data_IF_984671945330
#
_entry.id   IF_984671945330
#
_cell.length_a   1.000
_cell.length_b   1.000
_cell.length_c   1.000
_cell.angle_alpha   90.00
_cell.angle_beta   90.00
_cell.angle_gamma   90.00
#
_symmetry.space_group_name_H-M   'P 1'
#
loop_
_entity.id
_entity.type
_entity.pdbx_description
1 polymer ?
#
# COMPACT_ATOMS: atom_id res chain seq x y z
N UNK A 1 -14.19 -29.00 2.67
CA UNK A 1 -14.77 -27.62 1.32
C UNK A 1 -14.48 -28.10 0.01
N UNK A 2 -14.87 -27.40 -0.87
CA UNK A 2 -14.06 -27.30 -2.71
C UNK A 2 -13.35 -26.15 -2.74
N UNK A 3 -12.90 -26.31 -3.34
CA UNK A 3 -11.99 -25.76 -4.46
C UNK A 3 -11.88 -25.90 -5.57
N UNK A 4 -12.02 -24.52 -6.52
CA UNK A 4 -12.36 -24.50 -7.68
C UNK A 4 -11.42 -23.25 -8.02
N UNK A 5 -10.85 -23.46 -9.22
CA UNK A 5 -9.69 -22.66 -9.82
C UNK A 5 -10.20 -21.50 -10.85
N UNK A 6 -10.16 -20.56 -10.61
CA UNK A 6 -10.98 -19.31 -11.38
C UNK A 6 -9.51 -18.77 -12.45
N UNK A 7 -9.58 -18.82 -13.66
CA UNK A 7 -8.54 -18.04 -14.71
C UNK A 7 -9.09 -17.44 -16.08
N UNK A 8 -10.09 -17.04 -15.58
CA UNK A 8 -10.49 -15.77 -16.79
C UNK A 8 -11.06 -14.72 -15.57
N UNK A 9 -10.56 -14.08 -16.79
CA UNK A 9 -11.40 -12.42 -16.28
C UNK A 9 -12.37 -12.34 -15.83
N UNK A 10 -13.59 -12.52 -16.44
CA UNK A 10 -14.79 -11.87 -16.71
C UNK A 10 -15.34 -13.46 -15.27
N UNK A 11 -14.69 -14.13 -15.11
CA UNK A 11 -15.15 -15.57 -13.94
C UNK A 11 -14.81 -14.36 -12.88
N UNK A 12 -13.35 -13.84 -12.79
CA UNK A 12 -12.63 -13.12 -11.63
C UNK A 12 -13.68 -11.96 -11.21
N UNK A 13 -13.85 -11.22 -12.17
CA UNK A 13 -14.67 -10.08 -12.49
C UNK A 13 -16.82 -10.41 -11.62
N UNK A 14 -16.71 -11.43 -11.81
CA UNK A 14 -18.10 -11.54 -11.29
C UNK A 14 -18.19 -12.07 -9.82
N UNK A 15 -17.00 -11.86 -8.93
CA UNK A 15 -16.88 -12.41 -7.87
C UNK A 15 -16.79 -11.21 -6.84
N UNK A 16 -17.23 -10.03 -7.34
CA UNK A 16 -17.48 -9.02 -6.63
C UNK A 16 -18.38 -8.76 -5.68
N UNK A 17 -19.53 -9.32 -5.77
CA UNK A 17 -20.64 -9.42 -5.04
C UNK A 17 -20.15 -10.02 -3.65
N UNK A 18 -19.89 -11.47 -3.84
CA UNK A 18 -18.99 -12.52 -3.19
C UNK A 18 -18.18 -12.06 -2.16
N UNK A 19 -16.67 -11.18 -2.63
CA UNK A 19 -16.05 -10.56 -1.84
C UNK A 19 -16.23 -9.55 -1.09
N UNK A 20 -17.13 -8.46 -1.62
CA UNK A 20 -17.47 -7.72 -0.53
C UNK A 20 -18.29 -7.56 0.57
N UNK A 21 -19.16 -8.83 0.49
CA UNK A 21 -20.28 -9.50 1.64
C UNK A 21 -18.75 -10.04 1.93
N UNK A 22 -17.77 -11.31 1.62
CA UNK A 22 -17.00 -11.54 2.96
C UNK A 22 -16.36 -10.24 3.88
N UNK A 23 -15.47 -9.64 2.96
CA UNK A 23 -15.19 -8.09 3.79
C UNK A 23 -16.18 -7.43 4.62
N UNK A 24 -17.34 -6.98 4.60
CA UNK A 24 -18.12 -6.70 5.17
C UNK A 24 -18.30 -7.45 6.45
N UNK A 25 -18.70 -8.93 6.12
CA UNK A 25 -18.76 -9.77 6.93
C UNK A 25 -17.70 -9.97 8.39
N UNK A 26 -16.58 -9.33 7.50
CA UNK A 26 -15.13 -9.22 8.37
C UNK A 26 -15.12 -8.27 9.09
N UNK A 27 -15.45 -7.02 8.42
CA UNK A 27 -15.66 -5.82 8.72
C UNK A 27 -13.85 -5.31 8.41
N UNK A 28 -13.44 -5.70 7.19
CA UNK A 28 -12.21 -5.45 6.98
C UNK A 28 -12.13 -3.91 6.01
N UNK A 29 -11.81 -2.78 6.69
CA UNK A 29 -11.88 -1.73 5.87
C UNK A 29 -10.67 -1.00 4.92
N UNK A 30 -9.40 -2.28 5.13
CA UNK A 30 -8.30 -1.85 4.45
C UNK A 30 -8.52 -2.42 3.25
N UNK A 31 -8.72 -0.82 2.07
CA UNK A 31 -8.68 -0.39 0.97
C UNK A 31 -7.89 -1.78 0.00
N UNK A 32 -6.74 -1.95 0.26
CA UNK A 32 -5.92 -3.47 -0.45
C UNK A 32 -6.51 -4.39 -0.25
N UNK A 33 -7.68 -4.96 0.50
CA UNK A 33 -8.18 -5.77 0.85
C UNK A 33 -9.58 -5.50 -0.25
N UNK A 34 -9.85 -4.82 -0.59
CA UNK A 34 -11.02 -4.78 -1.48
C UNK A 34 -11.12 -5.16 -2.71
N UNK A 35 -11.95 -5.16 -3.41
CA UNK A 35 -12.36 -5.97 -4.86
C UNK A 35 -11.52 -4.99 -5.46
N UNK A 36 -11.96 -3.40 -5.52
CA UNK A 36 -11.29 -2.38 -6.45
C UNK A 36 -10.08 -2.69 -6.71
N UNK A 37 -9.22 -2.71 -5.74
CA UNK A 37 -7.89 -2.62 -5.80
C UNK A 37 -7.26 -3.72 -6.71
N UNK A 38 -7.90 -5.20 -6.66
CA UNK A 38 -7.54 -6.32 -7.17
C UNK A 38 -7.66 -5.94 -8.49
N UNK A 39 -8.96 -5.34 -9.08
CA UNK A 39 -9.33 -5.29 -10.28
C UNK A 39 -8.74 -4.07 -11.13
N UNK A 40 -8.61 -2.89 -10.11
CA UNK A 40 -7.37 -2.21 -10.57
C UNK A 40 -5.73 -2.74 -11.18
N UNK A 41 -5.27 -3.67 -9.71
CA UNK A 41 -4.07 -4.20 -10.42
C UNK A 41 -4.48 -5.36 -12.22
N UNK A 42 -5.73 -5.82 -11.89
CA UNK A 42 -5.47 -6.75 -12.83
C UNK A 42 -5.62 -6.20 -14.31
N UNK A 43 -6.62 -4.37 -14.02
CA UNK A 43 -6.56 -4.50 -15.46
C UNK A 43 -5.43 -3.29 -15.75
N UNK A 44 -4.21 -2.87 -14.80
CA UNK A 44 -3.85 -1.82 -15.39
C UNK A 44 -2.30 -1.59 -15.04
N UNK A 45 -2.04 -3.22 -14.22
CA UNK A 45 -0.56 -3.39 -13.27
C UNK A 45 -0.17 -4.89 -13.69
N UNK A 46 -0.95 -5.66 -14.50
CA UNK A 46 -0.75 -7.32 -14.51
C UNK A 46 0.03 -6.85 -15.80
N UNK A 47 1.48 -7.86 -15.54
CA UNK A 47 2.29 -7.96 -16.69
C UNK A 47 1.99 -9.13 -17.50
N UNK A 48 2.37 -8.70 -18.98
CA UNK A 48 2.15 -10.02 -19.87
C UNK A 48 2.01 -11.64 -19.31
N UNK A 49 3.17 -11.76 -19.12
CA UNK A 49 3.61 -13.04 -18.31
C UNK A 49 2.37 -13.94 -17.05
N UNK A 50 1.85 -12.74 -16.27
CA UNK A 50 0.49 -13.30 -15.45
C UNK A 50 -0.46 -13.99 -16.08
N UNK A 51 -0.93 -15.01 -15.22
CA UNK A 51 -2.26 -15.75 -15.74
C UNK A 51 -2.85 -15.74 -14.38
N UNK A 52 -4.16 -15.95 -14.73
CA UNK A 52 -5.24 -15.81 -13.24
C UNK A 52 -5.17 -16.95 -12.80
N UNK A 53 -5.22 -17.49 -11.22
CA UNK A 53 -5.17 -18.42 -10.81
C UNK A 53 -5.81 -18.15 -9.31
N UNK A 54 -6.88 -17.74 -9.45
CA UNK A 54 -7.56 -17.42 -8.45
C UNK A 54 -8.39 -18.71 -7.79
N UNK A 55 -8.09 -19.01 -6.54
CA UNK A 55 -8.57 -20.18 -5.77
C UNK A 55 -10.33 -19.50 -4.92
N UNK A 56 -11.25 -20.19 -5.53
CA UNK A 56 -12.51 -20.01 -4.75
C UNK A 56 -12.35 -21.36 -3.83
N UNK A 57 -13.26 -21.00 -2.48
CA UNK A 57 -13.35 -21.87 -1.27
C UNK A 57 -14.51 -21.69 -0.79
N UNK A 58 -15.32 -22.94 -1.10
CA UNK A 58 -16.82 -23.35 -0.73
C UNK A 58 -16.81 -24.39 0.53
N UNK A 59 -17.80 -23.85 1.40
CA UNK A 59 -18.28 -24.77 2.49
C UNK A 59 -19.10 -25.29 1.90
N UNK A 60 -20.12 -26.24 1.78
CA UNK A 60 -20.96 -26.73 1.16
C UNK A 60 -21.37 -25.70 -0.28
N UNK A 61 -22.49 -24.50 -0.47
CA UNK A 61 -22.60 -23.69 -1.28
C UNK A 61 -22.35 -22.36 -1.42
N UNK A 62 -21.49 -22.20 0.12
CA UNK A 62 -21.39 -20.91 0.49
C UNK A 62 -19.85 -20.18 0.41
N UNK A 63 -19.54 -19.31 -0.36
CA UNK A 63 -18.23 -19.16 -0.71
C UNK A 63 -17.56 -18.55 0.50
N UNK A 64 -16.46 -19.24 0.83
CA UNK A 64 -15.83 -18.78 1.97
C UNK A 64 -14.53 -17.85 2.72
N UNK A 65 -13.90 -18.29 1.36
CA UNK A 65 -13.05 -17.60 0.97
C UNK A 65 -12.33 -17.20 -0.71
N UNK A 66 -11.67 -16.26 -0.92
CA UNK A 66 -11.29 -15.83 -2.29
C UNK A 66 -10.06 -15.54 -2.28
N UNK A 67 -9.17 -16.67 -2.94
CA UNK A 67 -7.52 -16.32 -2.97
C UNK A 67 -7.16 -15.66 -4.23
N UNK A 68 -6.61 -14.56 -4.59
CA UNK A 68 -6.31 -13.55 -5.66
C UNK A 68 -4.88 -14.25 -5.54
N UNK A 69 -4.72 -15.02 -6.85
CA UNK A 69 -3.38 -15.35 -7.15
C UNK A 69 -3.43 -15.22 -8.70
N UNK A 70 -1.89 -14.67 -9.11
CA UNK A 70 -1.51 -15.74 -10.73
C UNK A 70 -0.41 -16.74 -10.57
N UNK A 71 -0.50 -17.35 -11.84
CA UNK A 71 0.92 -17.80 -11.78
C UNK A 71 1.61 -17.02 -12.95
N UNK A 72 3.16 -16.60 -12.31
CA UNK A 72 3.88 -15.96 -13.11
C UNK A 72 5.26 -16.90 -13.82
N UNK A 73 5.46 -16.54 -14.70
CA UNK A 73 6.71 -17.59 -15.86
C UNK A 73 7.77 -16.67 -15.50
N UNK A 74 8.43 -16.41 -14.57
CA UNK A 74 9.92 -15.80 -14.64
C UNK A 74 10.64 -17.00 -14.65
N UNK A 75 12.01 -16.14 -15.70
CA UNK A 75 13.31 -16.70 -15.99
C UNK A 75 14.40 -16.46 -15.36
N UNK A 76 14.58 -15.89 -14.10
CA UNK A 76 16.36 -15.84 -13.82
C UNK A 76 16.99 -16.49 -13.88
N UNK A 77 18.10 -15.84 -14.52
CA UNK A 77 19.15 -16.76 -15.59
C UNK A 77 18.67 -17.45 -16.71
N UNK A 78 18.91 -19.14 -16.28
CA UNK A 78 18.93 -20.06 -17.50
C UNK A 78 17.69 -20.85 -16.77
N UNK A 79 17.04 -20.87 -15.86
CA UNK A 79 15.97 -21.75 -15.48
C UNK A 79 14.28 -21.24 -15.52
N UNK A 80 13.22 -21.42 -16.01
CA UNK A 80 11.96 -21.03 -15.98
C UNK A 80 11.58 -21.68 -14.53
N UNK A 81 10.76 -20.89 -13.61
CA UNK A 81 10.22 -21.36 -12.40
C UNK A 81 8.71 -20.89 -12.86
N UNK A 82 7.71 -21.17 -12.49
CA UNK A 82 5.85 -21.37 -12.21
C UNK A 82 6.09 -20.60 -10.47
N UNK A 83 6.07 -19.33 -10.45
CA UNK A 83 5.72 -18.93 -9.16
C UNK A 83 4.23 -18.42 -9.15
N UNK A 84 3.82 -18.71 -8.09
CA UNK A 84 1.96 -18.58 -7.39
C UNK A 84 2.36 -17.40 -6.65
N UNK A 85 1.73 -16.20 -6.96
CA UNK A 85 1.87 -15.27 -6.57
C UNK A 85 0.69 -14.42 -5.78
N UNK A 86 0.42 -13.27 -4.88
CA UNK A 86 -0.54 -12.81 -4.93
C UNK A 86 -1.01 -11.87 -5.79
N UNK A 87 -2.19 -11.41 -6.37
CA UNK A 87 -2.08 -10.55 -7.56
C UNK A 87 -1.46 -9.36 -6.35
N UNK A 88 -0.92 -8.64 -7.49
CA UNK A 88 -0.07 -6.93 -6.72
C UNK A 88 1.03 -6.96 -7.69
N UNK A 89 1.28 -5.82 -7.21
CA UNK A 89 2.56 -4.77 -8.26
C UNK A 89 3.47 -4.48 -7.02
N UNK A 90 4.47 -3.63 -7.10
CA UNK A 90 5.41 -3.32 -6.38
C UNK A 90 4.58 -1.74 -5.28
N UNK A 91 3.20 -1.62 -5.82
CA UNK A 91 2.64 -0.46 -5.12
C UNK A 91 1.64 -1.10 -4.53
N UNK A 92 1.69 -2.29 -4.13
CA UNK A 92 0.80 -3.29 -2.88
C UNK A 92 0.93 -3.52 -2.18
N UNK A 93 1.04 -2.59 -0.61
CA UNK A 93 1.25 -3.20 0.36
C UNK A 93 1.27 -3.68 1.25
N UNK A 94 0.01 -4.55 0.88
CA UNK A 94 -0.80 -5.64 1.53
C UNK A 94 -1.58 -6.51 0.21
N UNK A 95 -0.82 -7.69 0.41
CA UNK A 95 -1.44 -8.63 -0.18
C UNK A 95 -1.69 -10.04 0.35
N UNK A 96 -2.99 -10.67 0.47
CA UNK A 96 -3.61 -11.74 0.76
C UNK A 96 -4.91 -12.24 0.16
N UNK A 97 -5.78 -13.23 0.67
CA UNK A 97 -7.11 -13.48 0.24
C UNK A 97 -7.84 -12.88 1.31
N UNK A 98 -9.02 -13.05 1.27
CA UNK A 98 -10.22 -12.93 1.62
C UNK A 98 -11.01 -14.36 2.49
N UNK A 99 -10.57 -14.42 3.73
CA UNK A 99 -11.17 -15.71 4.10
C UNK A 99 -12.06 -15.43 5.50
N UNK A 100 -13.06 -15.49 5.13
CA UNK A 100 -14.21 -15.26 6.48
C UNK A 100 -13.77 -15.70 7.59
N UNK A 101 -14.04 -14.89 8.93
CA UNK A 101 -13.46 -15.55 10.09
C UNK A 101 -13.82 -16.58 10.61
N UNK A 102 -12.90 -17.04 11.56
CA UNK A 102 -12.99 -18.35 12.41
C UNK A 102 -13.00 -19.99 11.15
N UNK A 103 -12.90 -19.46 10.14
CA UNK A 103 -12.62 -20.58 8.96
C UNK A 103 -11.33 -20.73 8.18
N UNK A 104 -10.26 -19.88 8.89
CA UNK A 104 -8.55 -19.77 8.19
C UNK A 104 -8.09 -20.85 8.36
N UNK A 105 -8.12 -21.80 9.65
CA UNK A 105 -7.96 -23.34 9.80
C UNK A 105 -8.21 -24.40 8.45
N UNK A 106 -9.48 -24.35 8.51
CA UNK A 106 -10.52 -25.40 7.39
C UNK A 106 -9.61 -24.88 6.11
N UNK A 107 -9.83 -23.77 5.48
CA UNK A 107 -9.69 -22.88 4.27
C UNK A 107 -8.16 -23.16 3.94
N UNK A 108 -7.06 -22.90 5.22
CA UNK A 108 -5.91 -23.17 4.31
C UNK A 108 -5.61 -24.78 4.28
N UNK A 109 -6.19 -25.69 5.14
CA UNK A 109 -6.16 -26.99 4.97
C UNK A 109 -5.99 -27.39 3.76
N UNK A 110 -7.50 -26.76 2.80
CA UNK A 110 -8.06 -26.91 1.69
C UNK A 110 -7.21 -26.36 0.49
N UNK A 111 -6.81 -24.97 0.95
CA UNK A 111 -5.75 -24.67 -0.31
C UNK A 111 -4.60 -25.34 -0.51
N UNK A 112 -4.15 -25.94 1.02
CA UNK A 112 -2.73 -26.68 0.71
C UNK A 112 -3.01 -27.93 0.19
N UNK A 113 -4.39 -28.50 0.27
CA UNK A 113 -4.69 -30.11 -0.37
C UNK A 113 -4.70 -29.65 -2.15
N UNK A 114 -5.17 -28.88 -2.23
CA UNK A 114 -5.62 -28.46 -3.53
C UNK A 114 -3.99 -28.06 -4.22
N UNK A 115 -3.16 -27.44 -3.91
CA UNK A 115 -1.88 -26.67 -4.26
C UNK A 115 -1.29 -28.31 -4.52
N UNK A 116 -0.91 -29.05 -3.53
CA UNK A 116 -0.35 -30.35 -3.43
C UNK A 116 -0.95 -30.92 -4.76
N UNK A 117 -2.32 -30.96 -5.05
CA UNK A 117 -2.82 -31.64 -5.96
C UNK A 117 -2.75 -31.81 -7.39
N UNK A 118 -2.53 -30.26 -7.41
CA UNK A 118 -2.04 -29.45 -8.39
C UNK A 118 -0.18 -28.97 -8.44
N UNK A 119 0.36 -29.44 -7.81
CA UNK A 119 2.11 -29.70 -7.56
C UNK A 119 2.83 -29.11 -9.35
N UNK A 120 2.16 -29.79 -9.95
CA UNK A 120 3.02 -30.11 -11.35
C UNK A 120 2.58 -28.43 -12.15
N UNK A 121 1.85 -27.57 -11.98
CA UNK A 121 1.40 -26.08 -12.01
C UNK A 121 1.89 -25.70 -12.26
N UNK A 122 2.72 -25.55 -10.40
CA UNK A 122 3.37 -24.31 -9.96
C UNK A 122 4.90 -25.18 -9.86
N UNK A 123 6.15 -24.61 -9.80
CA UNK A 123 7.48 -24.73 -8.83
C UNK A 123 7.41 -24.09 -7.33
N UNK A 124 6.93 -23.15 -6.98
CA UNK A 124 7.49 -22.04 -6.09
C UNK A 124 6.07 -21.15 -5.55
N UNK A 125 5.83 -21.09 -4.23
CA UNK A 125 4.56 -19.60 -4.23
C UNK A 125 5.45 -18.87 -3.27
N UNK A 126 4.94 -17.48 -3.81
CA UNK A 126 5.46 -16.30 -2.74
C UNK A 126 4.67 -15.83 -2.25
N UNK A 127 4.31 -16.02 -0.94
CA UNK A 127 2.85 -15.21 -0.49
C UNK A 127 3.35 -13.85 0.51
N UNK A 128 3.31 -12.97 -0.40
CA UNK A 128 4.09 -11.70 0.33
C UNK A 128 2.99 -10.80 0.61
N UNK A 129 3.82 -9.61 1.76
CA UNK A 129 3.24 -8.89 2.07
C UNK A 129 1.73 -9.11 3.23
N UNK A 130 1.67 -10.43 3.78
CA UNK A 130 0.83 -10.35 4.80
C UNK A 130 1.02 -9.95 6.29
N UNK A 131 0.31 -9.57 6.93
CA UNK A 131 0.57 -8.85 8.34
C UNK A 131 0.97 -10.31 8.94
N UNK A 132 1.86 -10.08 9.92
CA UNK A 132 2.80 -10.97 11.19
C UNK A 132 1.97 -12.21 11.74
N UNK A 133 0.72 -11.00 12.33
CA UNK A 133 -0.54 -11.90 12.84
C UNK A 133 -1.66 -11.44 12.03
N UNK A 134 -1.46 -12.31 11.06
CA UNK A 134 -2.82 -12.70 10.40
C UNK A 134 -3.20 -13.86 10.29
N UNK A 135 -4.12 -14.32 11.23
CA UNK A 135 -4.46 -15.61 11.01
C UNK A 135 -4.46 -16.82 10.06
N UNK A 136 -4.53 -16.44 9.05
CA UNK A 136 -4.71 -16.87 7.90
C UNK A 136 -3.32 -17.25 7.33
N UNK A 137 -2.34 -16.47 7.29
CA UNK A 137 -0.66 -16.08 7.40
C UNK A 137 -0.58 -17.79 8.52
N UNK A 138 -0.83 -17.73 9.36
CA UNK A 138 -0.39 -18.62 10.68
C UNK A 138 -1.03 -19.88 10.27
N UNK A 139 -2.34 -20.02 9.90
CA UNK A 139 -3.24 -21.03 9.55
C UNK A 139 -2.43 -21.78 8.40
N UNK A 140 -2.00 -20.81 7.36
CA UNK A 140 -1.29 -21.45 5.94
C UNK A 140 0.38 -22.20 6.57
N UNK A 141 1.00 -21.29 7.35
CA UNK A 141 2.03 -22.07 7.68
C UNK A 141 1.82 -23.32 7.82
N UNK A 142 1.06 -23.16 9.11
CA UNK A 142 0.62 -24.68 9.83
C UNK A 142 0.25 -25.76 9.10
N UNK A 143 -0.72 -25.55 7.87
CA UNK A 143 -0.84 -26.48 6.82
C UNK A 143 0.29 -26.92 5.82
N UNK A 144 0.72 -25.77 5.76
CA UNK A 144 1.82 -26.57 4.94
C UNK A 144 3.18 -27.17 5.14
N UNK A 145 3.41 -26.60 6.68
CA UNK A 145 4.12 -27.70 7.41
C UNK A 145 3.99 -29.02 7.50
N UNK A 146 2.55 -29.42 7.52
CA UNK A 146 2.13 -31.11 7.81
C UNK A 146 2.47 -31.69 6.29
N UNK A 147 2.72 -30.80 5.14
CA UNK A 147 2.77 -31.92 3.86
C UNK A 147 3.95 -32.00 3.82
N UNK A 148 4.27 -32.37 2.11
CA UNK A 148 6.01 -33.25 1.90
C UNK A 148 6.46 -31.48 1.25
N UNK A 149 6.39 -30.40 1.50
CA UNK A 149 7.05 -28.89 0.98
C UNK A 149 7.66 -28.44 1.48
N UNK A 150 8.40 -27.46 1.10
CA UNK A 150 9.33 -27.01 2.03
C UNK A 150 9.08 -25.48 2.22
N UNK A 151 8.95 -25.38 3.33
CA UNK A 151 8.53 -23.60 3.77
C UNK A 151 9.69 -22.88 4.29
N UNK A 152 9.78 -21.45 4.00
CA UNK A 152 10.44 -20.53 4.79
C UNK A 152 9.53 -18.93 5.09
N UNK A 153 9.53 -18.21 6.21
CA UNK A 153 9.07 -16.98 6.51
C UNK A 153 10.36 -16.68 6.42
N UNK A 154 9.91 -14.93 6.51
CA UNK A 154 10.73 -14.34 5.84
C UNK A 154 9.91 -12.63 6.34
N UNK A 155 10.77 -12.01 6.99
CA UNK A 155 10.45 -10.55 7.61
C UNK A 155 10.81 -9.52 6.20
N UNK A 156 9.77 -9.07 6.17
CA UNK A 156 9.49 -7.95 4.49
C UNK A 156 10.12 -6.15 5.00
N UNK A 157 9.15 -6.09 5.16
CA UNK A 157 9.00 -4.29 6.16
C UNK A 157 8.25 -4.59 7.45
N UNK A 158 7.67 -3.56 7.61
CA UNK A 158 7.09 -2.53 8.36
C UNK A 158 6.25 -1.48 8.26
N UNK A 159 4.78 -1.73 8.27
CA UNK A 159 3.82 -0.58 7.87
C UNK A 159 4.06 1.01 9.06
N UNK A 160 3.74 1.64 8.63
CA UNK A 160 3.68 3.02 9.76
C UNK A 160 2.48 3.71 9.46
N UNK A 161 1.81 3.59 10.19
CA UNK A 161 0.13 4.13 10.68
C UNK A 161 0.04 5.36 11.65
N UNK A 162 -1.36 6.21 11.26
CA UNK A 162 -1.33 7.43 12.18
C UNK A 162 -2.64 6.39 12.66
N UNK A 163 -2.93 5.72 14.19
CA UNK A 163 -3.56 5.70 14.64
C UNK A 163 -4.77 6.42 15.02
N UNK A 164 -5.89 6.67 15.02
CA UNK A 164 -6.77 7.55 15.28
C UNK A 164 -7.67 6.88 16.95
N UNK A 165 -7.78 7.80 17.56
CA UNK A 165 -8.99 7.13 18.38
C UNK A 165 -9.93 7.46 18.44
N UNK A 166 -10.64 6.38 18.14
CA UNK A 166 -12.01 6.73 18.21
C UNK A 166 -13.15 8.39 18.76
N UNK A 167 -13.43 8.91 18.24
CA UNK A 167 -13.95 10.00 18.24
C UNK A 167 -12.41 11.07 18.24
N UNK A 168 -11.51 11.02 17.63
CA UNK A 168 -10.44 11.89 18.05
C UNK A 168 -10.41 12.74 16.27
N UNK A 169 -10.56 14.18 16.53
CA UNK A 169 -10.38 15.33 15.47
C UNK A 169 -8.85 15.66 15.10
N UNK A 170 -8.36 16.42 14.13
CA UNK A 170 -7.90 17.02 13.92
C UNK A 170 -7.02 17.77 15.19
N UNK A 171 -7.51 18.21 15.69
CA UNK A 171 -6.88 19.11 16.49
C UNK A 171 -6.48 18.33 17.63
N UNK A 172 -7.26 17.38 17.91
CA UNK A 172 -6.39 16.20 19.14
C UNK A 172 -5.38 15.68 18.84
N UNK A 173 -5.62 15.45 17.62
CA UNK A 173 -4.07 14.60 17.02
C UNK A 173 -2.96 15.48 16.94
N UNK A 174 -3.26 16.67 15.98
CA UNK A 174 -2.31 18.01 16.47
C UNK A 174 -1.69 18.32 18.06
N UNK A 175 -2.44 18.31 18.73
CA UNK A 175 -2.28 18.40 19.90
C UNK A 175 -1.08 16.98 20.51
N UNK A 176 -1.61 16.25 20.69
CA UNK A 176 -0.71 15.03 20.32
C UNK A 176 0.69 14.95 19.98
N UNK A 177 0.86 16.11 19.20
CA UNK A 177 2.27 15.97 18.40
C UNK A 177 3.35 16.93 19.12
N UNK A 178 4.78 16.57 19.24
CA UNK A 178 5.89 17.16 19.87
C UNK A 178 5.12 18.69 19.74
N UNK A 179 5.93 19.48 20.37
CA UNK A 179 5.48 20.91 20.79
C UNK A 179 6.87 21.69 19.50
N UNK A 180 8.16 20.60 19.38
CA UNK A 180 9.11 21.42 18.26
C UNK A 180 8.30 20.65 17.38
N UNK A 181 7.86 20.14 16.93
CA UNK A 181 6.69 20.17 15.34
C UNK A 181 6.36 21.00 15.74
N UNK A 182 5.41 21.22 16.19
CA UNK A 182 3.85 21.80 16.06
C UNK A 182 4.79 23.03 15.58
N UNK A 183 5.91 23.69 16.22
CA UNK A 183 6.13 24.97 16.36
C UNK A 183 7.62 24.64 14.72
N UNK A 184 7.59 24.14 14.27
CA UNK A 184 8.75 23.63 12.93
C UNK A 184 7.36 24.21 11.81
N UNK A 185 5.56 23.69 11.79
CA UNK A 185 4.72 23.27 11.03
C UNK A 185 4.72 25.01 10.88
N UNK A 186 4.49 25.72 12.30
CA UNK A 186 4.00 27.06 12.14
C UNK A 186 4.87 27.80 11.11
N UNK A 187 6.31 27.68 11.74
CA UNK A 187 7.42 28.36 11.30
C UNK A 187 7.45 28.27 9.46
N UNK A 188 7.12 27.33 9.16
CA UNK A 188 6.97 26.75 7.64
C UNK A 188 5.83 27.29 6.48
N UNK A 189 4.83 27.63 7.65
CA UNK A 189 3.50 28.26 7.38
C UNK A 189 3.90 29.81 7.16
N UNK A 190 4.52 30.35 7.96
CA UNK A 190 4.31 31.64 8.40
C UNK A 190 5.50 32.21 7.02
N UNK A 191 6.68 31.39 6.61
CA UNK A 191 7.39 31.49 5.90
C UNK A 191 6.77 31.81 4.21
N UNK A 192 6.13 30.67 3.99
CA UNK A 192 5.34 30.78 3.19
C UNK A 192 4.10 31.39 2.94
N UNK A 193 3.80 32.33 4.05
CA UNK A 193 3.05 33.13 3.57
C UNK A 193 3.57 34.52 3.94
N UNK A 194 4.48 34.93 4.29
CA UNK A 194 4.94 35.92 3.83
C UNK A 194 5.86 36.10 2.63
N UNK A 195 6.00 34.85 1.96
CA UNK A 195 6.72 34.99 0.40
C UNK A 195 5.71 35.36 -0.58
N UNK A 196 4.65 34.42 -0.15
CA UNK A 196 3.79 35.03 -1.34
C UNK A 196 1.85 33.74 -0.91
N UNK A 197 0.72 33.49 -1.95
CA UNK A 197 -0.08 33.10 -1.67
C UNK A 197 0.33 31.64 -1.50
N UNK A 198 -0.40 30.85 -0.65
CA UNK A 198 -0.98 29.55 -0.87
C UNK A 198 -1.92 28.96 -1.15
N UNK A 199 -2.56 27.74 -1.64
CA UNK A 199 -4.05 26.85 -1.57
C UNK A 199 -3.65 25.82 -1.65
N UNK A 200 -4.45 24.79 -1.38
CA UNK A 200 -4.27 23.33 -1.54
C UNK A 200 -5.30 22.81 -2.20
N UNK A 201 -5.23 22.85 -3.41
CA UNK A 201 -6.90 22.02 -4.95
C UNK A 201 -6.96 20.02 -3.94
N UNK A 202 -7.95 20.33 -3.66
CA UNK A 202 -8.42 18.86 -3.93
C UNK A 202 -9.21 18.16 -5.07
N UNK A 203 -8.63 16.98 -5.68
CA UNK A 203 -9.38 16.25 -6.94
C UNK A 203 -9.72 14.99 -6.33
N UNK A 204 -11.16 15.09 -5.77
CA UNK A 204 -11.99 13.55 -5.24
C UNK A 204 -12.72 13.70 -5.76
N UNK A 205 -13.62 14.52 -6.95
CA UNK A 205 -15.26 14.41 -7.16
C UNK A 205 -15.15 13.67 -8.36
N UNK A 206 -15.93 12.65 -8.57
CA UNK A 206 -15.86 11.84 -9.86
C UNK A 206 -16.14 12.96 -10.99
N UNK A 207 -17.04 14.38 -11.00
CA UNK A 207 -17.10 15.19 -12.03
C UNK A 207 -15.78 15.66 -12.27
N UNK A 208 -15.26 15.92 -11.83
CA UNK A 208 -13.93 16.70 -12.09
C UNK A 208 -13.14 15.96 -12.91
N UNK A 209 -12.05 16.40 -13.89
CA UNK A 209 -10.93 15.52 -14.52
C UNK A 209 -9.55 15.84 -13.90
N UNK A 210 -9.02 14.52 -13.65
CA UNK A 210 -8.28 14.44 -13.21
C UNK A 210 -7.07 14.56 -14.13
N UNK A 211 -7.15 14.85 -15.36
CA UNK A 211 -5.69 14.72 -15.97
C UNK A 211 -4.81 15.78 -15.79
N UNK A 212 -5.03 16.72 -15.75
CA UNK A 212 -4.53 18.14 -15.25
C UNK A 212 -3.81 18.17 -13.65
N UNK A 213 -4.66 17.59 -12.74
CA UNK A 213 -3.89 17.53 -11.46
C UNK A 213 -2.94 16.38 -11.62
N UNK A 214 -3.22 15.06 -12.73
CA UNK A 214 -1.49 14.22 -13.02
C UNK A 214 -0.83 14.65 -13.65
N UNK A 215 -1.11 15.13 -14.52
CA UNK A 215 0.51 16.42 -15.48
C UNK A 215 1.26 16.81 -14.15
N UNK A 216 0.36 17.68 -13.07
CA UNK A 216 1.12 18.37 -12.10
C UNK A 216 1.72 17.27 -10.75
N UNK A 217 1.22 16.49 -10.62
CA UNK A 217 1.90 15.30 -9.81
C UNK A 217 2.72 14.61 -10.79
N UNK A 218 3.07 14.58 -11.41
CA UNK A 218 4.17 14.09 -12.80
C UNK A 218 5.29 15.20 -12.70
N UNK A 219 4.98 16.13 -13.05
CA UNK A 219 5.74 17.04 -12.80
C UNK A 219 6.64 17.49 -11.54
N UNK A 220 5.05 17.73 -10.22
CA UNK A 220 6.38 17.87 -9.20
C UNK A 220 6.96 16.45 -8.52
N UNK A 221 6.88 15.42 -9.42
CA UNK A 221 7.53 13.97 -9.08
C UNK A 221 8.94 14.07 -9.61
N UNK A 222 9.05 14.78 -10.85
CA UNK A 222 10.19 14.42 -11.70
C UNK A 222 11.12 15.84 -10.94
N UNK A 223 10.22 17.06 -10.28
CA UNK A 223 11.46 17.95 -9.87
C UNK A 223 11.61 17.31 -8.17
N UNK A 224 11.66 16.15 -7.83
CA UNK A 224 11.53 15.88 -6.41
C UNK A 224 12.98 15.52 -6.65
N UNK A 225 13.04 14.84 -4.89
CA UNK A 225 14.63 13.90 -4.90
C UNK A 225 14.34 12.59 -5.23
N UNK A 226 13.30 12.41 -5.54
CA UNK A 226 12.95 10.91 -5.79
C UNK A 226 13.69 10.48 -7.31
N UNK A 227 13.61 9.01 -7.02
CA UNK A 227 13.77 8.01 -8.43
C UNK A 227 12.72 8.11 -9.68
N UNK A 228 12.91 8.06 -10.85
CA UNK A 228 11.78 8.48 -11.87
C UNK A 228 10.52 7.76 -11.44
N UNK A 229 9.70 8.34 -11.57
CA UNK A 229 8.45 6.64 -11.44
C UNK A 229 8.62 5.96 -12.49
N UNK A 230 8.25 4.39 -11.74
CA UNK A 230 8.52 3.44 -12.71
C UNK A 230 8.09 2.92 -14.00
N UNK A 231 6.24 3.10 -12.83
CA UNK A 231 4.81 2.72 -13.92
C UNK A 231 4.27 4.73 -13.72
N UNK A 232 4.37 5.55 -14.47
CA UNK A 232 3.21 6.67 -14.28
C UNK A 232 2.16 6.53 -15.20
N UNK A 233 2.38 5.42 -16.45
CA UNK A 233 0.60 5.10 -16.86
C UNK A 233 -0.07 4.25 -15.58
N UNK A 234 0.21 3.39 -14.99
CA UNK A 234 -0.53 2.92 -13.64
C UNK A 234 -1.06 4.07 -13.38
N UNK A 235 -0.14 4.59 -12.85
CA UNK A 235 -0.87 5.91 -11.55
C UNK A 235 -1.99 6.81 -12.35
N UNK A 236 -1.73 6.93 -13.43
CA UNK A 236 -2.81 7.61 -14.00
C UNK A 236 -3.93 7.16 -14.37
N UNK A 237 -4.01 5.93 -14.88
CA UNK A 237 -5.40 4.80 -14.75
C UNK A 237 -5.88 4.46 -13.79
N UNK A 238 -5.20 4.43 -12.64
CA UNK A 238 -5.48 4.14 -11.34
C UNK A 238 -5.93 5.81 -10.55
N UNK A 239 -5.46 6.50 -10.93
CA UNK A 239 -6.58 7.62 -10.40
C UNK A 239 -7.38 8.35 -11.00
N UNK A 240 -7.85 8.04 -12.37
CA UNK A 240 -9.01 7.89 -12.90
C UNK A 240 -9.50 6.88 -12.64
N UNK A 241 -9.67 5.65 -12.13
CA UNK A 241 -10.50 4.54 -11.50
C UNK A 241 -10.95 4.77 -10.38
N UNK A 242 -10.18 4.74 -9.14
CA UNK A 242 -9.97 5.42 -7.93
C UNK A 242 -11.03 7.24 -8.10
N UNK A 243 -11.07 7.85 -9.06
CA UNK A 243 -11.39 8.77 -9.06
C UNK A 243 -13.08 8.64 -9.42
N UNK A 244 -13.67 7.94 -10.10
CA UNK A 244 -14.84 7.35 -10.92
C UNK A 244 -15.69 6.62 -9.59
N UNK A 245 -14.46 6.00 -8.65
CA UNK A 245 -15.60 5.43 -7.45
C UNK A 245 -15.40 6.29 -6.26
N UNK A 246 -15.23 7.43 -6.35
CA UNK A 246 -14.81 8.62 -5.04
C UNK A 246 -14.10 7.84 -4.14
N UNK A 247 -12.93 7.21 -4.49
CA UNK A 247 -11.80 7.12 -3.78
C UNK A 247 -10.88 7.43 -3.58
N UNK A 248 -10.24 8.63 -5.13
CA UNK A 248 -9.36 9.26 -5.25
C UNK A 248 -9.38 10.15 -3.64
N UNK A 249 -8.44 10.59 -3.57
CA UNK A 249 -7.57 12.07 -2.60
C UNK A 249 -6.45 12.57 -2.94
N UNK A 250 -6.05 12.91 -4.22
CA UNK A 250 -4.76 13.86 -5.03
C UNK A 250 -4.77 15.40 -3.83
N UNK A 251 -4.35 15.30 -3.46
CA UNK A 251 -3.69 16.72 -2.61
C UNK A 251 -2.94 17.12 -3.55
N UNK A 252 -3.10 18.73 -3.85
CA UNK A 252 -2.07 19.89 -4.76
C UNK A 252 -1.96 21.07 -4.17
N UNK A 253 -0.23 21.11 -3.52
CA UNK A 253 -0.63 22.43 -2.94
C UNK A 253 0.01 23.05 -3.77
N UNK A 254 -0.26 24.45 -4.11
CA UNK A 254 0.08 25.45 -5.28
C UNK A 254 0.66 27.15 -4.35
N UNK A 255 1.63 27.32 -4.95
CA UNK A 255 2.08 28.78 -4.26
C UNK A 255 2.21 30.01 -5.46
N UNK A 256 2.24 31.17 -5.31
CA UNK A 256 2.44 32.02 -6.28
C UNK A 256 3.11 33.01 -5.19
N UNK A 257 4.31 33.53 -5.76
CA UNK A 257 5.06 34.46 -5.32
C UNK A 257 4.78 35.60 -5.47
N UNK A 258 4.95 36.40 -4.34
CA UNK A 258 4.30 37.81 -4.13
C UNK A 258 3.42 37.93 -3.35
N UNK A 259 2.92 39.49 -3.04
CA UNK A 259 1.75 39.54 -2.26
C UNK A 259 1.71 38.61 -0.69
N UNK A 260 1.90 39.12 0.43
CA UNK A 260 1.64 38.88 1.49
C UNK A 260 0.35 38.40 2.38
N UNK A 261 -0.13 37.03 2.65
CA UNK A 261 -1.35 36.94 2.89
C UNK A 261 -1.37 36.98 4.54
N UNK A 262 -2.32 37.96 4.74
CA UNK A 262 -2.29 38.47 6.79
C UNK A 262 -3.38 37.17 6.64
N UNK A 263 -3.54 35.85 7.00
CA UNK A 263 -4.54 35.50 7.42
C UNK A 263 -3.90 34.99 9.15
N UNK A 264 -4.92 35.00 9.87
CA UNK A 264 -4.75 34.76 11.12
C UNK A 264 -4.79 32.90 11.81
N UNK A 265 -5.50 32.32 10.45
CA UNK A 265 -5.93 31.37 10.44
C UNK A 265 -4.73 30.33 10.78
N UNK A 266 -4.44 29.09 11.27
CA UNK A 266 -3.32 28.02 11.38
C UNK A 266 -3.33 27.22 10.00
N UNK A 267 -4.17 27.46 8.91
CA UNK A 267 -4.22 26.29 7.93
C UNK A 267 -4.18 27.46 6.10
N UNK A 268 -3.63 26.25 5.39
CA UNK A 268 -3.64 26.80 4.32
C UNK A 268 -5.53 26.29 3.87
N UNK A 269 -6.34 27.17 3.06
CA UNK A 269 -7.63 26.73 2.48
C UNK A 269 -6.97 25.94 1.35
N UNK A 270 -8.46 24.66 1.35
CA UNK A 270 -8.41 23.32 0.90
C UNK A 270 -9.31 23.50 -0.10
N UNK A 271 -9.81 23.44 -1.54
CA UNK A 271 -10.87 23.82 -2.36
C UNK A 271 -11.12 22.62 -3.04
N UNK A 272 -12.32 22.25 -2.91
CA UNK A 272 -12.26 21.04 -4.37
C UNK A 272 -12.45 22.30 -5.63
N UNK A 273 -11.71 21.51 -6.80
CA UNK A 273 -11.95 22.82 -7.83
C UNK A 273 -11.04 22.24 -8.93
N UNK A 274 -10.25 22.79 -10.13
CA UNK A 274 -10.12 22.08 -10.97
C UNK A 274 -8.35 22.96 -10.97
N UNK A 275 -7.82 22.34 -11.27
CA UNK A 275 -6.23 22.14 -11.42
C UNK A 275 -5.87 23.49 -12.79
N UNK A 276 -6.49 23.84 -13.79
CA UNK A 276 -6.34 24.62 -14.68
C UNK A 276 -6.77 26.07 -14.04
N UNK A 277 -7.54 26.34 -13.24
CA UNK A 277 -7.57 27.15 -12.56
C UNK A 277 -6.87 28.02 -12.09
N UNK A 278 -5.99 26.96 -11.40
CA UNK A 278 -4.66 27.52 -10.62
C UNK A 278 -3.58 27.88 -11.46
N UNK A 279 -3.40 27.66 -12.35
CA UNK A 279 -2.28 27.72 -13.23
C UNK A 279 -2.85 28.99 -14.20
N UNK A 280 -3.97 29.15 -14.10
CA UNK A 280 -4.37 30.72 -15.18
C UNK A 280 -4.33 31.70 -14.24
N UNK A 281 -4.77 31.73 -12.68
CA UNK A 281 -4.03 32.65 -11.77
C UNK A 281 -3.01 33.09 -11.47
N UNK A 282 -1.98 32.46 -12.25
CA UNK A 282 -0.44 32.24 -11.73
C UNK A 282 0.65 31.34 -10.88
N UNK A 283 -0.32 30.82 -10.17
CA UNK A 283 -0.04 29.55 -9.34
C UNK A 283 0.94 28.48 -9.88
N UNK A 284 2.03 28.11 -8.92
CA UNK A 284 2.96 26.69 -9.27
C UNK A 284 2.63 25.80 -8.72
N UNK A 285 2.61 24.42 -8.83
CA UNK A 285 2.30 23.43 -7.94
C UNK A 285 3.61 22.97 -7.49
N UNK A 286 3.89 22.65 -5.61
CA UNK A 286 5.29 22.43 -5.32
C UNK A 286 5.10 21.57 -4.39
N UNK A 287 3.60 21.36 -4.21
CA UNK A 287 4.20 19.46 -3.47
C UNK A 287 2.51 18.73 -3.93
N UNK A 288 2.69 16.96 -3.63
CA UNK A 288 1.13 16.69 -4.23
C UNK A 288 1.10 15.51 -2.83
N UNK A 289 0.76 14.90 -2.96
CA UNK A 289 0.07 13.64 -1.69
C UNK A 289 -0.86 13.14 -2.63
N UNK A 290 -0.74 11.92 -2.96
CA UNK A 290 -1.61 10.92 -3.51
C UNK A 290 -2.11 9.99 -2.81
N UNK A 291 -3.25 9.70 -2.22
CA UNK A 291 -4.09 8.65 -1.09
C UNK A 291 -5.37 8.16 -1.64
N UNK A 292 -5.50 6.86 -1.57
CA UNK A 292 -6.80 6.61 -1.72
C UNK A 292 -7.83 6.37 0.01
N UNK A 293 -9.35 6.98 -0.25
CA UNK A 293 -9.88 7.38 1.07
C UNK A 293 -11.00 5.86 0.59
N UNK A 294 -11.23 4.79 1.92
CA UNK A 294 -12.36 4.24 1.74
C UNK A 294 -13.00 3.70 3.19
N UNK A 295 -14.17 4.58 3.21
CA UNK A 295 -14.64 3.99 4.51
C UNK A 295 -13.46 4.70 5.61
N UNK A 296 -13.69 3.88 6.73
CA UNK A 296 -12.65 5.00 7.96
C UNK A 296 -11.07 4.39 7.17
N UNK A 297 -10.80 3.72 6.43
CA UNK A 297 -9.15 3.83 6.01
C UNK A 297 -9.00 5.02 4.82
N UNK A 298 -7.68 5.22 5.16
CA UNK A 298 -6.71 6.12 3.51
C UNK A 298 -5.74 5.49 4.03
N UNK A 299 -5.07 5.35 2.69
CA UNK A 299 -3.73 4.80 2.11
C UNK A 299 -3.33 5.77 1.39
N UNK A 300 -1.68 6.18 1.78
CA UNK A 300 -1.03 7.31 1.08
C UNK A 300 -0.45 6.37 -0.13
N UNK A 301 -0.35 6.22 -1.53
CA UNK A 301 0.30 5.80 -2.38
C UNK A 301 1.39 7.11 -2.59
N UNK A 302 1.07 7.91 -3.15
CA UNK A 302 2.76 8.50 -3.53
C UNK A 302 2.65 9.92 -2.88
N UNK A 303 3.62 10.74 -2.21
CA UNK A 303 3.98 12.06 -1.98
C UNK A 303 5.07 12.41 -2.46
N UNK A 304 5.36 13.74 -3.39
CA UNK A 304 6.33 14.30 -3.78
C UNK A 304 6.38 15.72 -3.33
N UNK A 305 7.18 16.62 -3.28
CA UNK A 305 7.45 18.23 -3.58
C UNK A 305 8.94 18.06 -4.41
N UNK A 306 8.71 19.69 -4.90
CA UNK A 306 9.55 20.19 -5.67
C UNK A 306 10.98 21.27 -4.90
N UNK A 307 12.22 20.22 -5.31
CA UNK A 307 13.19 20.56 -4.26
C UNK A 307 13.70 22.15 -4.12
N UNK A 308 12.81 22.55 -5.80
CA UNK A 308 13.49 24.67 -5.38
C UNK A 308 12.73 25.27 -4.82
N UNK A 309 11.75 24.22 -4.06
CA UNK A 309 10.93 25.27 -2.54
C UNK A 309 11.28 24.26 -1.27
N UNK A 310 12.29 23.82 -1.22
CA UNK A 310 12.80 22.47 0.00
C UNK A 310 12.20 23.71 1.01
N UNK A 311 12.81 24.93 1.26
CA UNK A 311 13.18 26.33 2.54
C UNK A 311 11.42 25.94 3.29
N UNK A 312 10.65 25.78 1.91
CA UNK A 312 9.13 25.83 2.70
C UNK A 312 8.68 24.59 3.57
N UNK A 313 9.51 23.36 3.78
CA UNK A 313 8.92 22.39 3.92
C UNK A 313 7.76 21.33 3.51
N UNK A 314 7.45 21.68 2.17
CA UNK A 314 6.07 21.69 1.35
C UNK A 314 5.85 20.53 1.26
N UNK A 315 6.23 19.59 1.25
CA UNK A 315 5.64 18.09 1.39
C UNK A 315 5.65 17.80 2.93
N UNK A 316 5.71 18.30 4.14
CA UNK A 316 5.46 18.19 5.57
C UNK A 316 4.49 19.39 5.56
N UNK A 317 4.05 20.03 4.98
CA UNK A 317 2.71 21.31 5.15
C UNK A 317 1.90 20.64 4.57
N UNK A 318 1.97 19.91 3.61
CA UNK A 318 1.14 19.42 2.98
C UNK A 318 0.38 18.01 3.42
N UNK A 319 1.33 17.29 3.75
CA UNK A 319 0.94 16.35 4.76
C UNK A 319 0.06 16.05 6.37
N UNK A 320 0.50 17.55 6.33
CA UNK A 320 -0.44 18.14 7.66
C UNK A 320 -1.89 18.14 7.54
N UNK A 321 -1.95 19.18 6.23
CA UNK A 321 -3.44 19.50 5.60
C UNK A 321 -4.36 18.39 5.12
N UNK A 322 -3.56 16.98 4.76
CA UNK A 322 -4.14 16.07 4.13
C UNK A 322 -4.52 15.24 5.57
N UNK A 323 -3.68 14.99 6.34
CA UNK A 323 -4.31 14.52 7.60
C UNK A 323 -5.68 14.90 8.34
N UNK A 324 -5.58 16.52 8.44
CA UNK A 324 -6.68 16.77 8.65
C UNK A 324 -8.08 17.20 7.89
N UNK A 325 -7.84 17.09 6.71
CA UNK A 325 -8.92 16.87 5.81
C UNK A 325 -9.45 14.95 6.23
N UNK A 326 -8.25 14.50 6.07
CA UNK A 326 -9.18 12.67 6.18
C UNK A 326 -9.32 12.63 7.80
N UNK A 327 -9.43 13.31 8.97
CA UNK A 327 -9.98 13.36 10.06
C UNK A 327 -11.24 13.95 10.08
N UNK A 328 -11.27 15.05 9.67
CA UNK A 328 -12.32 15.88 9.96
C UNK A 328 -13.22 15.85 8.92
N UNK A 329 -13.20 15.65 8.00
CA UNK A 329 -13.76 15.19 6.23
C UNK A 329 -14.31 14.17 6.41
N UNK A 330 -13.31 13.26 5.57
CA UNK A 330 -13.38 12.18 5.72
C UNK A 330 -14.10 10.81 6.85
N UNK A 331 -13.76 11.56 8.12
CA UNK A 331 -13.93 10.73 9.38
C UNK A 331 -12.68 9.68 8.91
N UNK A 332 -11.61 9.37 8.71
CA UNK A 332 -11.14 8.76 8.45
C UNK A 332 -9.95 8.07 10.09
N UNK A 333 -10.00 6.27 10.41
CA UNK A 333 -9.82 6.06 11.94
C UNK A 333 -8.24 6.05 11.84
N UNK A 334 -7.93 5.09 10.57
CA UNK A 334 -6.82 4.51 10.38
C UNK A 334 -5.93 5.25 9.07
N UNK A 335 -5.24 5.75 8.84
CA UNK A 335 -3.98 6.81 7.83
C UNK A 335 -2.90 5.85 8.09
N UNK A 336 -2.96 4.77 6.75
CA UNK A 336 -1.69 4.62 6.49
C UNK A 336 -0.80 4.78 5.33
N UNK A 337 0.32 4.62 6.01
CA UNK A 337 2.11 5.71 5.26
C UNK A 337 2.42 4.68 4.48
N UNK A 338 1.89 3.68 4.85
CA UNK A 338 2.70 1.82 3.94
C UNK A 338 4.21 1.80 4.32
N UNK A 339 4.76 1.34 3.67
CA UNK A 339 6.33 0.70 3.95
C UNK A 339 6.89 1.68 4.91
N UNK A 340 7.86 1.17 5.67
CA UNK A 340 8.80 2.52 6.73
C UNK A 340 10.17 2.46 5.64
N UNK A 341 10.80 3.24 6.30
CA UNK A 341 12.09 3.88 5.16
C UNK A 341 12.20 5.09 5.31
N UNK A 342 11.24 5.75 5.38
CA UNK A 342 11.46 7.52 5.63
C UNK A 342 11.46 7.95 6.74
N UNK A 343 12.15 8.70 6.76
CA UNK A 343 12.82 9.06 8.86
C UNK A 343 11.33 10.20 8.85
N UNK A 344 10.89 10.84 8.04
CA UNK A 344 9.89 11.51 7.70
C UNK A 344 8.51 11.49 8.41
N UNK A 345 8.40 9.68 8.13
CA UNK A 345 7.35 9.32 8.19
C UNK A 345 6.66 9.13 10.01
N UNK A 346 7.59 8.82 10.56
CA UNK A 346 7.79 8.94 11.83
C UNK A 346 7.35 9.67 12.77
N UNK A 347 7.15 11.10 12.34
CA UNK A 347 6.74 11.97 12.80
C UNK A 347 5.57 12.41 12.83
N UNK A 348 4.84 11.53 11.96
CA UNK A 348 3.19 11.26 12.09
C UNK A 348 2.55 10.27 12.53
N UNK A 349 3.54 9.00 12.83
CA UNK A 349 2.48 7.94 13.21
C UNK A 349 3.86 7.01 13.81
N UNK A 350 3.70 5.72 14.28
CA UNK A 350 3.90 4.73 14.50
C UNK A 350 3.87 3.14 13.52
N UNK A 351 4.76 2.43 14.00
CA UNK A 351 4.71 0.68 13.76
C UNK A 351 3.46 0.43 13.92
N UNK A 352 3.14 -0.01 12.63
CA UNK A 352 2.01 -1.13 12.98
C UNK A 352 1.92 -2.81 13.23
N UNK A 353 2.56 -3.17 12.11
CA UNK A 353 2.76 -4.73 11.80
C UNK A 353 3.87 -4.86 11.14
N UNK A 354 4.97 -5.70 11.25
CA UNK A 354 5.85 -6.53 10.11
C UNK A 354 5.13 -7.17 9.10
N UNK A 355 5.04 -7.25 7.82
CA UNK A 355 4.82 -7.79 6.77
C UNK A 355 5.70 -9.44 6.78
N UNK A 356 5.17 -10.22 5.93
CA UNK A 356 5.53 -11.70 6.08
C UNK A 356 5.75 -11.61 4.86
N UNK A 357 6.98 -12.94 4.15
CA UNK A 357 6.60 -13.37 2.79
C UNK A 357 6.50 -15.43 3.22
N UNK A 358 5.56 -15.74 2.85
CA UNK A 358 5.57 -17.11 3.38
C UNK A 358 6.18 -17.96 1.42
N UNK A 359 7.22 -18.39 2.00
CA UNK A 359 7.57 -19.09 0.22
C UNK A 359 7.58 -20.57 0.72
N UNK A 360 6.77 -21.00 -0.41
CA UNK A 360 6.82 -22.87 -0.22
C UNK A 360 7.66 -23.17 -1.58
N UNK A 361 8.05 -24.46 -1.46
CA UNK A 361 8.55 -25.02 -2.55
C UNK A 361 7.78 -26.34 -2.86
N UNK A 362 7.82 -25.99 -4.22
CA UNK A 362 6.65 -27.58 -4.74
C UNK A 362 7.32 -28.55 -4.71
N UNK A 363 7.02 -29.77 -4.15
CA UNK A 363 7.37 -31.39 -4.39
C UNK A 363 7.69 -31.79 -5.52
N UNK A 364 7.26 -31.32 -6.67
CA UNK A 364 7.51 -31.85 -8.00
C UNK A 364 8.98 -30.72 -8.60
N UNK A 365 9.11 -29.25 -8.01
CA UNK A 365 10.50 -28.99 -8.32
C UNK A 365 11.43 -28.90 -7.58
N UNK A 366 12.48 -30.09 -7.10
CA UNK A 366 13.67 -29.86 -6.81
C UNK A 366 15.27 -29.16 -6.93
N UNK A 367 14.84 -28.24 -7.59
CA UNK A 367 15.42 -26.83 -7.57
C UNK A 367 14.74 -26.30 -6.96
N UNK A 368 13.63 -25.63 -6.55
CA UNK A 368 13.13 -24.76 -5.81
C UNK A 368 12.79 -26.10 -4.55
N UNK A 369 12.73 -26.60 -4.36
CA UNK A 369 13.42 -27.10 -2.67
C UNK A 369 14.87 -26.48 -2.26
N UNK A 370 15.56 -27.47 -3.45
CA UNK A 370 17.16 -27.28 -3.03
C UNK A 370 17.48 -25.62 -3.13
N UNK A 371 17.25 -24.63 -3.73
CA UNK A 371 17.02 -23.41 -3.39
C UNK A 371 16.64 -22.97 -1.79
N UNK A 372 15.05 -23.12 -1.61
CA UNK A 372 14.32 -23.15 -0.19
C UNK A 372 15.27 -23.37 0.60
N UNK A 373 15.51 -24.35 0.87
CA UNK A 373 16.54 -25.64 2.07
C UNK A 373 17.66 -24.59 1.96
N UNK A 374 18.48 -23.76 0.73
CA UNK A 374 19.58 -23.64 0.88
C UNK A 374 19.31 -21.87 1.37
N UNK A 375 18.18 -21.29 1.16
CA UNK A 375 17.84 -19.94 1.94
C UNK A 375 18.09 -20.22 3.04
N UNK A 376 17.16 -21.45 3.74
CA UNK A 376 16.23 -21.89 4.93
C UNK A 376 17.41 -21.66 6.22
N UNK A 377 18.31 -23.15 5.49
CA UNK A 377 19.62 -23.50 6.40
C UNK A 377 21.09 -22.96 6.17
N UNK A 378 21.36 -22.95 5.21
CA UNK A 378 22.81 -22.65 4.33
C UNK A 378 22.92 -20.79 3.98
N UNK A 379 22.01 -20.22 4.30
CA UNK A 379 22.30 -19.01 4.16
C UNK A 379 22.70 -18.27 6.04
N UNK A 380 21.56 -18.83 6.55
CA UNK A 380 22.08 -18.42 8.31
C UNK A 380 23.15 -18.63 8.67
N UNK A 381 23.61 -20.07 8.33
CA UNK A 381 24.42 -20.78 9.32
C UNK A 381 25.63 -19.84 8.01
N UNK A 382 25.72 -19.83 7.40
CA UNK A 382 27.07 -18.90 6.42
C UNK A 382 27.06 -17.36 6.60
N UNK A 383 26.25 -16.70 7.11
CA UNK A 383 25.82 -15.95 8.24
C UNK A 383 26.66 -15.69 9.08
N UNK A 384 26.60 -16.82 9.94
CA UNK A 384 26.88 -17.26 11.47
C UNK A 384 28.78 -17.08 11.68
N UNK A 385 28.92 -17.92 10.00
CA UNK A 385 30.71 -17.80 10.36
C UNK A 385 31.30 -16.72 9.68
N UNK A 386 30.70 -15.65 9.53
CA UNK A 386 30.72 -14.48 8.46
C UNK A 386 31.09 -14.73 7.44
N UNK A 387 30.68 -15.89 6.73
CA UNK A 387 31.11 -16.12 4.81
C UNK A 387 30.34 -15.75 4.36
N UNK A 388 29.17 -14.74 4.62
CA UNK A 388 28.34 -13.73 4.27
C UNK A 388 27.98 -12.32 5.14
N UNK A 389 28.15 -11.80 4.37
CA UNK A 389 27.31 -10.46 5.07
C UNK A 389 26.00 -10.31 5.15
N UNK A 390 25.63 -10.21 6.43
CA UNK A 390 24.42 -9.54 6.77
C UNK A 390 23.81 -8.33 5.99
N UNK A 391 22.77 -8.58 4.92
CA UNK A 391 22.24 -7.32 4.64
C UNK A 391 21.91 -6.38 5.64
N UNK A 392 22.45 -4.96 5.40
CA UNK A 392 22.56 -4.39 6.36
C UNK A 392 20.91 -3.82 6.25
N UNK A 393 19.99 -4.33 7.16
CA UNK A 393 18.84 -3.71 7.32
C UNK A 393 18.67 -2.62 8.42
N UNK A 394 19.92 -2.27 9.14
CA UNK A 394 19.88 -1.30 10.04
C UNK A 394 20.10 0.11 9.39
N UNK A 395 19.17 0.16 8.41
CA UNK A 395 18.82 2.03 7.92
C UNK A 395 17.54 2.05 8.43
N UNK A 396 16.98 1.35 9.35
CA UNK A 396 15.40 1.87 10.28
C UNK A 396 16.69 2.05 11.68
N UNK A 397 16.14 3.70 11.37
CA UNK A 397 16.36 4.44 12.95
C UNK A 397 15.38 3.89 14.09
N UNK A 398 16.42 3.56 14.93
CA UNK A 398 15.18 2.52 16.23
C UNK A 398 15.17 4.14 16.56
N UNK A 399 14.08 3.92 17.26
CA UNK A 399 13.33 5.30 17.49
C UNK A 399 14.05 5.44 19.41
N UNK A 400 14.48 6.66 19.34
CA UNK A 400 15.56 6.79 20.72
C UNK A 400 14.40 6.53 21.88
N UNK A 401 15.25 5.30 22.31
CA UNK A 401 14.36 5.19 23.90
C UNK A 401 14.20 6.14 25.27
N UNK A 402 14.34 7.66 24.61
CA UNK A 402 14.44 8.97 25.22
C UNK A 402 13.12 9.59 24.50
N UNK A 403 12.61 9.50 23.68
CA UNK A 403 11.36 10.22 22.95
C UNK A 403 10.12 9.53 23.16
N UNK A 404 9.98 8.43 24.07
CA UNK A 404 8.84 7.67 24.45
C UNK A 404 7.83 8.72 25.42
#
# INVERSE_FOLDING_TARGET
MNVTMITSMDDFLSLRQDWEKIRSDNREENFYYSFDWYEAICRFGAEPYCSLFVLLIRDDDRIVAILPCWIIKKRPRFITHRSVEFIGNIYSPYRGGMVLKGKEADVADAIVDFMLSKRKLWDIAYLEFMPSKDPFLLALERSFEKKPMITRKVEQYANLIVDVDPGQNAEDYWNSRTKSFRQHIRRCLNRLRRDGKAKILLTCNPEQSVRVAMDHYEDIYRCSWKEAEGDPIFHRNLAEYLLSKGKLRLFTLYFKQGGSEKSSDGFLPISIGTATQCISEGYVPIATAYFVADGAYAGMLKTAYRQDYDKYSSGTLLTWHVIQWLLDRDKTKVIDFQREGDAYKYKWGRFRDMHMLLKVASPSSPLAMIETLGEKYLIPAMRRIGWMKTPDFSVIPKPNSSEM
#
